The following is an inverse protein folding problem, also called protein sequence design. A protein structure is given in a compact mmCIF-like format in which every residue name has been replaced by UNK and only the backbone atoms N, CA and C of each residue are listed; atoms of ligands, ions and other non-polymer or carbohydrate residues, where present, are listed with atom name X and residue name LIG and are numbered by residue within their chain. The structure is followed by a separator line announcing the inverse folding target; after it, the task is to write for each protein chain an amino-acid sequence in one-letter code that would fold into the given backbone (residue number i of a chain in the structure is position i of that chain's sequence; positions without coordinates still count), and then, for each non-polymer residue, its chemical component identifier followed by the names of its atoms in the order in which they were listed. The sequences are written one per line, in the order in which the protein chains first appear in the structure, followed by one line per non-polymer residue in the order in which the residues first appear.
data_IF_811428619619
#
_entry.id   IF_811428619619
#
_cell.length_a   1.000
_cell.length_b   1.000
_cell.length_c   1.000
_cell.angle_alpha   90.00
_cell.angle_beta   90.00
_cell.angle_gamma   90.00
#
_symmetry.space_group_name_H-M   'P 1'
#
loop_
_entity.id
_entity.type
_entity.pdbx_description
1 polymer ?
#
# COMPACT_ATOMS: atom_id res chain seq x y z
N UNK A 1 20.19 -13.43 22.82
CA UNK A 1 18.27 -12.96 22.18
C UNK A 1 18.26 -11.69 22.17
N UNK A 2 18.87 -10.69 22.68
CA UNK A 2 18.43 -8.93 22.56
C UNK A 2 18.33 -8.76 21.17
N UNK A 3 19.75 -8.76 20.32
CA UNK A 3 19.92 -8.67 19.35
C UNK A 3 19.04 -8.90 18.42
N UNK A 4 18.75 -10.19 18.17
CA UNK A 4 17.51 -10.76 17.47
C UNK A 4 16.11 -10.23 17.34
N UNK A 5 16.19 -10.16 19.01
CA UNK A 5 14.63 -9.34 19.08
C UNK A 5 14.37 -7.66 18.42
N UNK A 6 15.66 -7.04 18.26
CA UNK A 6 15.96 -5.86 17.80
C UNK A 6 15.89 -6.14 16.50
N UNK A 7 16.43 -6.96 15.70
CA UNK A 7 16.32 -6.91 14.10
C UNK A 7 15.41 -7.74 13.66
N UNK A 8 14.42 -8.15 14.35
CA UNK A 8 13.18 -8.73 14.27
C UNK A 8 11.91 -7.40 14.10
N UNK A 9 12.21 -6.81 14.87
CA UNK A 9 11.28 -5.69 15.09
C UNK A 9 11.57 -4.67 13.82
N UNK A 10 13.01 -4.30 13.62
CA UNK A 10 13.27 -3.34 12.36
C UNK A 10 13.38 -3.55 11.10
N UNK A 11 13.24 -5.18 10.78
CA UNK A 11 13.09 -5.68 9.45
C UNK A 11 11.30 -5.85 9.57
N UNK A 12 10.33 -6.01 10.79
CA UNK A 12 9.16 -6.09 10.15
C UNK A 12 8.77 -4.86 9.88
N UNK A 13 9.04 -3.43 10.82
CA UNK A 13 8.54 -2.03 10.89
C UNK A 13 9.10 -1.69 8.98
N UNK A 14 9.98 -1.83 8.67
CA UNK A 14 10.61 -1.03 7.99
C UNK A 14 9.72 -1.77 6.29
N UNK A 15 10.15 -2.94 6.24
CA UNK A 15 9.79 -3.90 5.34
C UNK A 15 7.90 -3.65 4.90
N UNK A 16 7.04 -3.18 6.34
CA UNK A 16 5.74 -3.04 6.27
C UNK A 16 5.53 -0.78 5.57
N UNK A 17 6.60 -0.36 6.08
CA UNK A 17 6.30 0.75 5.51
C UNK A 17 6.78 0.81 4.77
N UNK A 18 7.96 0.12 3.93
CA UNK A 18 8.19 -0.01 2.55
C UNK A 18 6.96 -0.14 1.26
N UNK A 19 6.46 -1.77 2.24
CA UNK A 19 5.11 -2.42 0.98
C UNK A 19 4.06 -1.11 0.90
N UNK A 20 3.44 -0.55 2.04
CA UNK A 20 2.97 0.31 2.03
C UNK A 20 2.84 1.80 1.30
N UNK A 21 4.14 2.45 1.65
CA UNK A 21 5.01 3.43 0.62
C UNK A 21 4.78 2.78 -0.98
N UNK A 22 5.14 1.46 -1.09
CA UNK A 22 5.32 1.37 -2.65
C UNK A 22 3.53 1.63 -3.09
N UNK A 23 3.04 0.74 -2.63
CA UNK A 23 1.47 0.78 -2.68
C UNK A 23 0.67 2.35 -3.28
N UNK A 24 1.31 3.03 -2.61
CA UNK A 24 0.69 4.36 -2.59
C UNK A 24 1.69 4.99 -3.94
N UNK A 25 2.84 4.47 -3.77
CA UNK A 25 3.77 5.81 -5.36
C UNK A 25 2.68 4.98 -6.52
N UNK A 26 2.39 3.56 -5.96
CA UNK A 26 1.94 2.84 -7.55
C UNK A 26 0.52 3.57 -7.24
N UNK A 27 -0.39 3.87 -6.74
CA UNK A 27 -1.46 5.11 -6.68
C UNK A 27 -1.30 6.52 -7.19
N UNK A 28 -0.21 6.53 -7.01
CA UNK A 28 0.58 8.28 -7.45
C UNK A 28 0.74 8.19 -9.02
N UNK A 29 1.69 6.75 -9.16
CA UNK A 29 1.68 7.39 -10.37
C UNK A 29 0.45 6.88 -11.87
N UNK A 30 -0.64 5.92 -11.05
CA UNK A 30 -1.71 5.67 -11.95
C UNK A 30 -2.57 6.75 -11.74
N UNK A 31 -2.31 7.54 -10.92
CA UNK A 31 -3.24 9.21 -10.72
C UNK A 31 -2.21 10.01 -12.09
N UNK A 32 -1.08 10.07 -12.04
CA UNK A 32 -0.05 10.66 -13.19
C UNK A 32 -0.92 10.89 -14.43
N UNK A 33 -0.82 8.86 -14.53
CA UNK A 33 -0.77 8.78 -16.04
C UNK A 33 -2.32 8.96 -16.27
N UNK A 34 -3.57 8.79 -15.31
CA UNK A 34 -4.63 9.34 -15.74
C UNK A 34 -5.09 10.82 -15.89
N UNK A 35 -4.47 11.67 -15.60
CA UNK A 35 -4.27 12.85 -15.98
C UNK A 35 -4.28 13.58 -17.32
N UNK A 36 -5.00 14.07 -17.82
CA UNK A 36 -5.16 15.21 -18.97
C UNK A 36 -4.09 15.51 -19.44
N UNK A 37 -3.25 15.99 -18.66
CA UNK A 37 -1.93 16.78 -18.81
C UNK A 37 -0.79 15.92 -19.37
N UNK A 38 -0.30 16.32 -20.60
CA UNK A 38 1.02 15.69 -21.03
C UNK A 38 2.36 15.84 -20.24
N UNK A 39 2.42 16.72 -19.75
CA UNK A 39 3.42 17.06 -18.85
C UNK A 39 3.58 16.44 -17.65
N UNK A 40 2.67 15.89 -16.79
CA UNK A 40 1.87 15.52 -15.87
C UNK A 40 2.21 13.63 -16.12
N UNK A 41 2.22 13.38 -17.24
CA UNK A 41 1.94 11.44 -17.95
C UNK A 41 3.36 11.26 -18.02
N UNK A 42 4.48 12.58 -18.84
CA UNK A 42 5.48 12.29 -18.80
C UNK A 42 6.60 11.91 -17.55
N UNK A 43 5.86 12.20 -16.37
CA UNK A 43 6.40 11.94 -14.89
C UNK A 43 6.20 10.25 -14.67
N UNK A 44 5.47 9.91 -15.34
CA UNK A 44 4.99 8.27 -15.17
C UNK A 44 6.16 7.80 -16.28
N UNK A 45 7.22 7.50 -15.29
CA UNK A 45 8.55 6.62 -16.35
C UNK A 45 9.34 5.99 -15.47
N UNK A 46 9.47 4.92 -15.75
CA UNK A 46 10.33 3.45 -15.06
C UNK A 46 11.72 4.49 -14.45
N UNK A 47 12.33 4.91 -14.78
CA UNK A 47 13.34 5.70 -14.12
C UNK A 47 12.79 6.29 -12.90
N UNK A 48 11.60 7.21 -12.78
CA UNK A 48 11.38 7.52 -11.72
C UNK A 48 10.52 7.06 -10.64
N UNK A 49 10.22 5.62 -11.23
CA UNK A 49 9.69 4.74 -10.52
C UNK A 49 10.40 4.28 -9.66
N UNK A 50 11.92 3.43 -10.49
CA UNK A 50 12.76 3.22 -9.84
C UNK A 50 13.80 4.10 -8.66
N UNK A 51 13.61 5.52 -8.88
CA UNK A 51 14.16 6.50 -7.96
C UNK A 51 13.10 6.63 -6.66
N UNK A 52 11.95 7.00 -7.39
CA UNK A 52 11.03 6.34 -5.72
C UNK A 52 11.65 5.50 -5.22
N UNK A 53 11.06 4.41 -5.69
CA UNK A 53 11.12 2.94 -4.74
C UNK A 53 12.43 3.40 -3.67
N UNK A 54 13.75 3.24 -4.42
CA UNK A 54 14.85 3.61 -3.70
C UNK A 54 14.69 4.99 -2.65
N UNK A 55 14.30 6.10 -2.61
CA UNK A 55 14.01 6.92 -2.21
C UNK A 55 13.04 6.36 -0.77
N UNK A 56 12.17 5.66 -0.86
CA UNK A 56 10.89 5.60 0.11
C UNK A 56 11.66 4.67 1.09
N UNK A 57 12.65 3.42 0.42
CA UNK A 57 13.37 2.40 1.33
C UNK A 57 14.25 3.33 2.20
N UNK A 58 15.11 4.20 1.84
CA UNK A 58 16.09 4.74 2.32
C UNK A 58 15.27 5.41 3.61
N UNK A 59 14.12 6.76 3.17
CA UNK A 59 13.69 7.27 3.89
C UNK A 59 13.25 5.73 5.10
N UNK A 60 12.70 4.96 4.89
CA UNK A 60 11.78 3.83 5.74
C UNK A 60 13.21 3.23 6.88
N UNK A 61 14.30 2.93 6.01
CA UNK A 61 15.49 2.59 7.05
C UNK A 61 15.84 3.54 8.02
N UNK A 62 15.94 4.88 7.81
CA UNK A 62 16.69 6.03 8.65
C UNK A 62 15.37 6.45 9.62
N UNK A 63 14.30 6.26 9.68
CA UNK A 63 13.27 6.18 10.31
C UNK A 63 13.03 5.69 11.66
N UNK A 64 13.33 3.78 11.03
CA UNK A 64 13.22 2.66 12.26
C UNK A 64 14.52 2.17 12.41
N UNK A 65 15.53 3.15 12.07
CA UNK A 65 16.78 2.62 12.59
C UNK A 65 17.17 2.58 13.97
N UNK A 66 15.89 3.80 14.85
CA UNK A 66 16.02 4.40 16.44
C UNK A 66 15.49 2.81 17.03
N UNK A 67 14.72 1.80 16.07
CA UNK A 67 14.63 0.59 16.86
C UNK A 67 15.42 -0.24 17.41
N UNK A 68 16.61 -0.50 16.73
CA UNK A 68 17.66 -0.86 17.03
C UNK A 68 18.16 -0.62 17.83
N UNK A 69 18.13 0.61 18.91
CA UNK A 69 18.71 1.04 19.84
C UNK A 69 17.32 1.16 21.05
N UNK A 70 16.60 1.38 20.69
CA UNK A 70 15.09 1.41 22.00
C UNK A 70 14.33 0.17 22.00
N UNK A 71 14.59 -0.72 21.43
CA UNK A 71 14.19 -2.45 21.71
C UNK A 71 14.85 -2.62 22.95
N UNK A 72 14.50 -3.83 23.84
CA UNK A 72 14.87 -4.76 24.72
C UNK A 72 14.52 -6.05 25.07
N UNK A 73 15.03 -7.39 25.34
CA UNK A 73 14.66 -8.63 25.13
C UNK A 73 14.05 -8.59 26.63
N UNK A 74 13.07 -9.80 26.81
CA UNK A 74 12.48 -9.77 27.90
C UNK A 74 12.10 -8.86 28.78
N UNK A 75 11.25 -8.12 29.10
CA UNK A 75 10.41 -7.24 29.58
C UNK A 75 9.10 -7.71 30.17
N UNK A 76 9.55 -7.90 31.70
CA UNK A 76 8.31 -8.50 32.53
C UNK A 76 6.74 -8.10 32.33
N UNK A 77 6.81 -7.10 32.31
CA UNK A 77 5.23 -5.95 32.03
C UNK A 77 5.41 -5.67 30.70
N UNK A 78 5.61 -6.09 29.53
CA UNK A 78 5.09 -6.21 28.35
C UNK A 78 4.05 -6.75 27.60
N UNK A 79 3.32 -6.68 26.66
CA UNK A 79 2.59 -7.67 26.21
C UNK A 79 3.36 -8.28 25.09
N UNK A 80 4.64 -8.40 24.91
CA UNK A 80 5.62 -9.28 24.17
C UNK A 80 7.15 -9.30 25.20
N UNK A 81 7.60 -10.56 24.89
CA UNK A 81 9.10 -10.50 25.23
C UNK A 81 9.71 -9.45 24.57
N UNK A 82 9.57 -8.74 23.57
CA UNK A 82 10.29 -7.99 22.64
C UNK A 82 9.70 -6.29 22.75
N UNK A 83 9.69 -5.66 23.51
CA UNK A 83 9.12 -4.02 23.56
C UNK A 83 10.27 -3.36 23.82
N UNK A 84 9.97 -2.20 23.39
CA UNK A 84 10.53 -0.74 24.09
C UNK A 84 11.13 -0.65 25.20
N UNK A 85 12.06 0.14 25.65
CA UNK A 85 12.75 0.14 27.21
C UNK A 85 11.86 0.76 27.93
N UNK A 86 11.16 1.86 27.38
CA UNK A 86 10.63 3.20 28.12
C UNK A 86 9.57 3.59 28.02
N UNK A 87 8.61 4.09 28.43
CA UNK A 87 6.78 4.28 28.17
C UNK A 87 7.35 5.22 26.63
N UNK A 88 7.73 6.13 26.64
CA UNK A 88 8.37 7.30 25.64
C UNK A 88 8.70 6.78 24.50
N UNK A 89 9.33 5.99 24.60
CA UNK A 89 9.94 5.09 23.50
C UNK A 89 8.71 4.21 22.44
N UNK A 90 8.02 3.78 23.64
CA UNK A 90 6.95 3.37 23.07
C UNK A 90 5.56 4.05 22.45
N UNK A 91 5.63 5.08 22.77
CA UNK A 91 4.50 6.40 22.41
C UNK A 91 5.34 6.82 20.92
N UNK A 92 6.07 7.38 21.10
CA UNK A 92 7.25 7.79 20.07
C UNK A 92 7.18 6.51 18.18
N UNK A 93 7.19 5.46 19.10
CA UNK A 93 7.15 4.32 17.60
C UNK A 93 5.97 4.23 17.35
N UNK A 94 4.73 4.25 18.04
CA UNK A 94 3.59 3.81 17.86
C UNK A 94 2.83 5.11 17.04
N UNK A 95 3.43 6.83 17.35
CA UNK A 95 2.66 7.35 16.78
C UNK A 95 3.31 7.84 15.67
N UNK A 96 4.92 7.31 15.52
CA UNK A 96 5.82 7.25 14.41
C UNK A 96 5.22 6.14 13.07
N UNK A 97 4.87 4.98 13.62
CA UNK A 97 3.78 3.91 12.68
C UNK A 97 2.86 4.35 12.64
N UNK A 98 2.19 4.43 13.68
CA UNK A 98 0.50 5.23 12.97
C UNK A 98 0.14 5.82 12.27
N UNK A 99 1.24 7.12 12.12
CA UNK A 99 0.44 8.24 11.71
C UNK A 99 1.81 8.35 10.60
N UNK A 100 2.77 8.33 9.98
CA UNK A 100 3.84 7.74 8.80
C UNK A 100 3.11 6.47 7.98
N UNK A 101 3.14 5.52 8.79
CA UNK A 101 3.01 3.78 7.88
C UNK A 101 1.61 3.83 7.90
N UNK A 102 0.88 3.79 8.68
CA UNK A 102 -0.89 3.80 8.05
C UNK A 102 -1.37 4.82 7.73
N UNK A 103 -1.47 6.45 8.55
CA UNK A 103 -2.25 6.97 8.18
C UNK A 103 -2.23 8.11 7.26
N UNK A 104 -0.79 8.12 7.07
CA UNK A 104 -0.45 9.29 5.61
C UNK A 104 -0.65 8.21 4.49
N UNK A 105 -0.05 6.61 4.03
CA UNK A 105 -0.09 6.31 2.93
C UNK A 105 -2.03 6.14 2.75
N UNK A 106 -2.43 5.90 3.61
CA UNK A 106 -4.13 5.47 3.59
C UNK A 106 -4.75 6.64 3.14
N UNK A 107 -4.52 7.97 3.88
CA UNK A 107 -5.15 9.28 3.12
C UNK A 107 -4.90 9.72 1.86
N UNK A 108 -3.36 9.57 1.51
CA UNK A 108 -3.14 9.84 0.07
C UNK A 108 -3.65 8.85 -0.78
N UNK A 109 -3.64 7.60 -0.73
CA UNK A 109 -4.11 6.49 -1.67
C UNK A 109 -5.95 6.54 -1.66
N UNK A 110 -6.30 7.20 -0.82
CA UNK A 110 -8.32 7.39 -0.61
C UNK A 110 -7.72 8.95 -1.87
N UNK A 111 -7.32 9.75 -1.21
CA UNK A 111 -7.50 10.65 -2.42
C UNK A 111 -7.27 10.71 -4.05
N UNK A 112 -5.54 10.16 -3.76
CA UNK A 112 -5.08 9.79 -5.36
C UNK A 112 -6.48 8.97 -5.89
N UNK A 113 -6.99 8.16 -5.65
CA UNK A 113 -7.75 6.99 -5.76
C UNK A 113 -9.05 8.16 -6.42
N UNK A 114 -9.53 8.73 -5.61
CA UNK A 114 -10.81 9.03 -5.99
C UNK A 114 -10.26 10.31 -7.07
N UNK A 115 -8.81 10.85 -7.28
CA UNK A 115 -9.28 12.18 -8.36
C UNK A 115 -8.83 11.00 -9.17
N UNK A 116 -8.14 9.97 -9.32
CA UNK A 116 -7.83 8.94 -10.84
C UNK A 116 -9.19 8.74 -11.07
N UNK A 117 -10.23 7.71 -10.41
CA UNK A 117 -11.72 7.89 -11.27
C UNK A 117 -11.99 9.15 -11.28
N UNK A 118 -12.07 10.17 -11.06
CA UNK A 118 -12.46 11.53 -11.75
C UNK A 118 -11.91 11.92 -12.76
N UNK A 119 -10.73 12.08 -13.43
CA UNK A 119 -9.96 12.15 -14.17
C UNK A 119 -10.33 11.17 -15.17
N UNK A 120 -10.65 10.09 -14.85
CA UNK A 120 -11.34 8.90 -15.78
C UNK A 120 -12.64 9.15 -16.57
N UNK A 121 -13.15 9.39 -15.54
CA UNK A 121 -14.98 10.13 -15.86
C UNK A 121 -14.86 11.24 -16.28
N UNK A 122 -14.02 12.33 -16.50
CA UNK A 122 -14.21 13.34 -17.50
C UNK A 122 -12.95 12.67 -18.61
N UNK A 123 -12.43 11.91 -18.68
CA UNK A 123 -11.94 11.23 -19.84
C UNK A 123 -13.01 10.82 -21.10
N UNK A 124 -13.81 9.81 -20.66
CA UNK A 124 -14.67 9.00 -21.20
C UNK A 124 -15.50 9.97 -21.94
N UNK A 125 -16.07 10.60 -21.35
CA UNK A 125 -16.75 11.94 -21.41
C UNK A 125 -16.45 12.93 -22.69
N UNK A 126 -15.24 13.46 -22.76
CA UNK A 126 -14.72 13.99 -24.01
C UNK A 126 -14.32 12.67 -24.88
N UNK A 127 -14.47 11.63 -25.20
CA UNK A 127 -14.17 10.20 -26.03
C UNK A 127 -15.19 9.85 -26.81
N UNK A 128 -16.44 10.66 -26.31
CA UNK A 128 -17.84 10.33 -26.89
C UNK A 128 -17.98 10.39 -28.75
N UNK A 129 -17.53 9.38 -29.17
CA UNK A 129 -16.72 9.00 -30.87
C UNK A 129 -18.13 10.47 -31.84
N UNK A 130 -17.24 11.56 -32.12
CA UNK A 130 -17.31 12.25 -32.97
C UNK A 130 -17.36 11.59 -33.93
N UNK A 131 -18.68 11.23 -34.53
CA UNK A 131 -19.01 10.17 -35.59
C UNK A 131 -17.79 10.47 -36.93
N UNK A 132 -16.68 9.73 -37.09
CA UNK A 132 -15.68 9.82 -37.80
C UNK A 132 -16.46 9.93 -39.40
N UNK A 133 -17.10 10.68 -39.80
CA UNK A 133 -18.00 10.74 -40.87
C UNK A 133 -16.93 10.97 -42.01
N UNK A 134 -16.96 10.15 -42.90
CA UNK A 134 -16.29 10.28 -44.01
C UNK A 134 -14.78 10.76 -44.39
N UNK A 135 -13.49 10.16 -44.78
CA UNK A 135 -12.42 10.45 -45.53
C UNK A 135 -11.50 9.31 -45.01
N UNK A 136 -11.08 8.14 -45.24
CA UNK A 136 -9.40 7.78 -45.05
C UNK A 136 -9.48 6.49 -45.61
N UNK A 137 -10.11 5.94 -46.61
CA UNK A 137 -10.08 4.44 -47.24
C UNK A 137 -9.07 4.14 -47.46
N UNK A 138 -7.75 4.35 -47.18
CA UNK A 138 -6.38 3.61 -47.56
C UNK A 138 -5.43 3.74 -46.23
N UNK A 139 -5.76 2.77 -45.23
CA UNK A 139 -4.92 2.25 -44.11
C UNK A 139 -5.65 1.31 -43.06
N UNK A 140 -6.80 0.94 -43.47
CA UNK A 140 -7.96 -0.21 -42.73
C UNK A 140 -7.00 -1.00 -41.75
N UNK A 141 -6.41 -2.02 -42.63
CA UNK A 141 -5.34 -2.70 -41.89
C UNK A 141 -4.50 -2.37 -40.71
N UNK A 142 -3.80 -1.00 -40.44
CA UNK A 142 -3.30 -0.65 -39.97
C UNK A 142 -4.05 -0.07 -38.84
N UNK A 143 -4.95 0.55 -39.12
CA UNK A 143 -6.02 0.95 -37.79
C UNK A 143 -6.40 -0.25 -37.43
N UNK A 144 -7.08 -1.47 -37.77
CA UNK A 144 -7.98 -2.01 -36.96
C UNK A 144 -6.90 -2.93 -36.01
N UNK A 145 -5.14 -3.00 -36.20
CA UNK A 145 -4.13 -3.35 -35.45
C UNK A 145 -4.48 -2.26 -34.30
N UNK A 146 -4.34 -1.39 -34.39
CA UNK A 146 -4.13 -0.15 -33.46
C UNK A 146 -5.17 0.24 -32.50
N UNK A 147 -6.57 0.23 -33.33
CA UNK A 147 -7.83 -0.17 -32.36
C UNK A 147 -7.75 -1.67 -31.31
N UNK A 148 -7.26 -2.57 -32.04
CA UNK A 148 -7.44 -3.81 -30.88
C UNK A 148 -6.29 -3.73 -29.87
N UNK A 149 -4.75 -3.42 -30.27
CA UNK A 149 -4.49 -2.68 -29.24
C UNK A 149 -4.78 -1.94 -28.25
N UNK A 150 -5.23 -0.47 -28.67
CA UNK A 150 -5.62 0.07 -27.63
C UNK A 150 -7.23 -0.48 -26.78
N UNK A 151 -7.84 -1.46 -27.48
CA UNK A 151 -9.00 -2.07 -26.51
C UNK A 151 -7.98 -3.16 -26.06
N UNK A 152 -7.25 -3.90 -25.82
CA UNK A 152 -6.10 -4.80 -25.40
C UNK A 152 -5.65 -3.66 -24.29
N UNK A 153 -4.72 -2.99 -24.35
CA UNK A 153 -4.45 -1.75 -23.18
C UNK A 153 -5.34 -1.36 -22.74
N UNK A 154 -6.19 -1.36 -22.65
CA UNK A 154 -7.76 -0.37 -22.00
C UNK A 154 -8.31 -1.47 -21.21
N UNK A 155 -7.98 -2.92 -21.76
CA UNK A 155 -8.91 -4.15 -20.74
C UNK A 155 -7.65 -4.16 -19.47
N UNK A 156 -6.30 -4.05 -19.89
CA UNK A 156 -5.35 -4.20 -19.20
C UNK A 156 -5.26 -3.25 -17.68
N UNK A 157 -5.58 -1.73 -18.51
CA UNK A 157 -5.74 -1.20 -17.37
C UNK A 157 -7.03 -0.89 -16.13
N UNK A 158 -8.01 -1.39 -16.84
CA UNK A 158 -9.08 -2.13 -16.16
C UNK A 158 -8.65 -2.85 -15.10
N UNK A 159 -8.37 -3.91 -15.18
CA UNK A 159 -7.85 -4.93 -14.38
C UNK A 159 -6.98 -4.11 -13.36
N UNK A 160 -6.25 -3.52 -13.82
CA UNK A 160 -4.94 -3.46 -12.64
C UNK A 160 -5.37 -2.10 -12.03
N UNK A 161 -6.48 -1.15 -12.21
CA UNK A 161 -7.27 0.02 -11.19
C UNK A 161 -7.67 -0.90 -10.51
N UNK A 162 -8.70 -2.27 -10.74
CA UNK A 162 -9.10 -2.96 -10.04
C UNK A 162 -8.94 -3.74 -9.17
N UNK A 163 -7.58 -4.35 -9.22
CA UNK A 163 -6.37 -4.77 -8.51
C UNK A 163 -5.92 -3.75 -7.53
N UNK A 164 -5.72 -2.26 -7.67
CA UNK A 164 -5.37 -1.79 -6.83
C UNK A 164 -6.28 -1.23 -5.93
N UNK A 165 -7.39 -0.81 -6.49
CA UNK A 165 -8.81 -0.51 -5.83
C UNK A 165 -8.92 -1.62 -4.58
N UNK A 166 -9.08 -3.05 -4.98
CA UNK A 166 -9.25 -3.86 -3.68
C UNK A 166 -8.50 -4.06 -3.09
N UNK A 167 -7.13 -3.78 -3.26
CA UNK A 167 -5.67 -3.51 -2.58
C UNK A 167 -6.29 -2.48 -1.20
N UNK A 168 -6.32 -1.41 -2.05
CA UNK A 168 -6.62 -0.55 -1.33
C UNK A 168 -7.85 -0.35 -0.47
N UNK A 169 -8.79 -0.81 -0.72
CA UNK A 169 -10.27 -1.11 0.39
C UNK A 169 -9.42 -2.39 1.36
N UNK A 170 -8.94 -3.37 0.79
CA UNK A 170 -9.09 -4.60 1.94
C UNK A 170 -7.74 -3.90 2.63
N UNK A 171 -6.33 -3.12 2.31
CA UNK A 171 -5.53 -2.44 3.66
C UNK A 171 -6.35 -1.68 4.38
N UNK A 172 -7.04 -0.50 4.16
CA UNK A 172 -7.89 -0.13 5.06
C UNK A 172 -8.97 -0.92 6.04
N UNK A 173 -9.38 -1.88 5.56
CA UNK A 173 -10.59 -2.79 6.63
C UNK A 173 -9.37 -3.82 7.73
N UNK A 174 -8.13 -3.60 6.67
CA UNK A 174 -6.97 -4.61 7.67
C UNK A 174 -6.55 -3.91 9.02
N UNK A 175 -6.22 -2.81 8.77
CA UNK A 175 -5.06 -1.89 9.02
C UNK A 175 -5.66 -0.37 9.87
N UNK A 176 -6.77 0.03 9.48
CA UNK A 176 -7.20 0.66 10.05
C UNK A 176 -7.84 0.53 11.49
N UNK A 177 -8.50 -0.78 11.89
CA UNK A 177 -8.46 -0.86 13.33
C UNK A 177 -7.18 -0.95 14.00
N UNK A 178 -6.02 -1.26 13.88
CA UNK A 178 -4.88 -1.08 14.36
C UNK A 178 -4.65 0.44 14.68
N UNK A 179 -4.70 0.93 13.55
CA UNK A 179 -4.10 2.41 13.53
C UNK A 179 -4.61 3.20 14.90
N UNK A 180 -6.00 2.55 14.98
CA UNK A 180 -7.12 3.34 16.24
C UNK A 180 -6.59 2.72 17.42
N UNK A 181 -6.55 1.53 17.49
CA UNK A 181 -6.17 0.94 18.61
C UNK A 181 -4.94 1.01 19.55
N UNK A 182 -3.76 1.41 18.81
CA UNK A 182 -2.23 2.13 19.38
C UNK A 182 -2.54 3.13 19.34
N UNK A 183 -3.50 3.85 19.04
CA UNK A 183 -3.55 5.70 19.15
C UNK A 183 -4.21 5.27 20.59
N UNK A 184 -5.20 5.12 20.34
CA UNK A 184 -5.75 4.66 22.04
C UNK A 184 -5.45 4.08 22.93
N UNK A 185 -4.56 3.14 22.46
CA UNK A 185 -3.71 2.41 23.84
C UNK A 185 -2.25 3.47 24.36
N UNK A 186 -1.83 3.72 23.15
CA UNK A 186 -0.81 4.88 23.47
C UNK A 186 -1.70 5.87 24.72
N UNK A 187 -2.68 6.60 24.51
CA UNK A 187 -3.09 7.55 25.04
C UNK A 187 -4.22 7.24 26.93
N UNK A 188 -4.33 5.85 26.31
CA UNK A 188 -4.77 5.38 28.04
C UNK A 188 -3.77 5.08 28.81
N UNK A 189 -2.27 4.79 28.62
CA UNK A 189 -1.27 3.79 28.78
C UNK A 189 -1.06 4.23 30.37
N UNK A 190 -1.60 5.57 31.06
CA UNK A 190 -1.20 6.13 32.10
C UNK A 190 -2.28 5.60 33.45
N UNK A 191 -3.51 5.12 32.97
CA UNK A 191 -4.15 4.27 34.05
C UNK A 191 -4.04 3.39 34.33
N UNK A 192 -4.20 3.07 35.29
CA UNK A 192 -4.45 1.75 36.39
C UNK A 192 -5.12 1.01 35.75
N UNK A 193 -5.15 0.03 34.84
CA UNK A 193 -6.07 -1.40 34.22
C UNK A 193 -5.93 -2.08 34.93
N UNK A 194 -7.69 -2.77 34.95
CA UNK A 194 -8.40 -3.95 35.67
C UNK A 194 -7.30 -5.46 35.09
N UNK A 195 -7.17 -6.41 35.70
CA UNK A 195 -6.44 -7.98 34.92
C UNK A 195 -7.41 -8.27 33.61
N UNK A 196 -8.74 -7.69 33.99
CA UNK A 196 -10.00 -7.82 32.78
C UNK A 196 -9.35 -7.18 31.84
N UNK A 197 -9.18 -5.80 31.24
CA UNK A 197 -8.74 -4.92 30.73
C UNK A 197 -7.71 -5.19 30.24
N UNK A 198 -6.44 -6.10 30.81
CA UNK A 198 -5.16 -6.48 30.95
C UNK A 198 -5.49 -7.46 29.24
N UNK A 199 -6.37 -8.37 30.14
CA UNK A 199 -6.44 -10.13 29.35
C UNK A 199 -7.08 -9.47 27.90
N UNK A 200 -8.68 -8.30 27.60
CA UNK A 200 -8.61 -8.05 26.54
C UNK A 200 -8.22 -7.49 25.80
N UNK A 201 -6.96 -6.75 25.94
CA UNK A 201 -5.98 -5.83 25.67
C UNK A 201 -4.92 -6.43 24.42
N UNK A 202 -4.62 -8.09 25.36
CA UNK A 202 -3.62 -8.86 24.87
C UNK A 202 -4.32 -9.36 23.76
N UNK A 203 -5.61 -9.68 24.26
CA UNK A 203 -6.54 -10.60 22.88
C UNK A 203 -6.87 -9.54 21.51
N UNK A 204 -6.75 -8.46 21.48
CA UNK A 204 -7.23 -7.35 20.70
C UNK A 204 -5.78 -7.38 19.78
N UNK A 205 -4.61 -7.40 20.52
CA UNK A 205 -3.48 -7.28 19.92
C UNK A 205 -3.12 -8.31 19.52
N UNK A 206 -3.69 -9.76 19.42
CA UNK A 206 -3.32 -10.84 19.10
C UNK A 206 -4.04 -10.60 17.63
N UNK A 207 -5.34 -10.35 17.63
CA UNK A 207 -5.95 -10.57 16.64
C UNK A 207 -5.73 -9.29 15.44
N UNK A 208 -5.10 -8.22 15.93
CA UNK A 208 -4.48 -7.19 15.39
C UNK A 208 -3.18 -7.51 14.70
N UNK A 209 -2.29 -8.36 15.34
CA UNK A 209 -1.48 -9.06 14.68
C UNK A 209 -1.60 -10.16 13.69
N UNK A 210 -2.68 -10.55 13.83
CA UNK A 210 -3.66 -12.26 12.55
C UNK A 210 -4.39 -10.93 11.16
N UNK A 211 -4.33 -10.11 11.80
CA UNK A 211 -5.02 -9.47 10.27
C UNK A 211 -3.97 -8.70 9.50
N UNK A 212 -2.80 -8.03 10.36
CA UNK A 212 -1.47 -7.55 10.01
C UNK A 212 -0.27 -8.63 9.08
N UNK A 213 -0.96 -9.99 9.18
CA UNK A 213 -0.09 -11.05 8.91
C UNK A 213 -1.07 -11.41 7.33
N UNK A 214 -2.39 -11.65 7.71
CA UNK A 214 -3.55 -11.50 6.60
C UNK A 214 -3.09 -10.62 5.10
N UNK A 215 -3.29 -9.22 5.82
CA UNK A 215 -2.54 -7.96 4.90
C UNK A 215 -1.71 -8.05 4.23
N UNK A 216 -0.52 -8.94 4.96
CA UNK A 216 0.85 -8.69 4.14
C UNK A 216 0.81 -10.09 3.16
N UNK A 217 -0.24 -11.02 3.17
CA UNK A 217 -0.15 -12.35 2.34
C UNK A 217 -1.37 -11.71 0.56
N UNK A 218 -1.98 -10.96 1.71
CA UNK A 218 -3.25 -10.45 0.55
C UNK A 218 -2.65 -10.05 -1.23
N UNK A 219 -1.77 -9.40 -1.05
CA UNK A 219 -1.39 -8.90 -2.94
C UNK A 219 -1.20 -9.96 -3.58
N UNK A 220 -0.93 -11.08 -2.95
CA UNK A 220 0.03 -12.53 -3.65
C UNK A 220 -1.78 -12.90 -4.01
N UNK A 221 -2.83 -12.92 -3.18
CA UNK A 221 -3.97 -13.52 -3.64
C UNK A 221 -4.63 -12.56 -4.63
N UNK A 222 -4.88 -10.59 -4.18
CA UNK A 222 -5.14 -10.16 -5.41
C UNK A 222 -4.40 -9.69 -6.70
N UNK A 223 -3.37 -10.24 -6.62
CA UNK A 223 -2.51 -9.83 -7.87
C UNK A 223 -3.08 -11.07 -8.78
N UNK A 224 -3.10 -12.77 -8.23
CA UNK A 224 -3.47 -13.89 -8.90
C UNK A 224 -4.61 -14.11 -9.10
N UNK A 225 -5.54 -13.65 -8.68
CA UNK A 225 -6.83 -13.53 -8.57
C UNK A 225 -7.42 -12.92 -9.47
N UNK A 226 -7.63 -11.21 -9.08
CA UNK A 226 -8.03 -10.50 -10.15
C UNK A 226 -7.11 -9.21 -10.39
N UNK A 227 -5.79 -9.68 -11.23
CA UNK A 227 -5.30 -9.15 -12.19
C UNK A 227 -5.66 -9.71 -13.11
N UNK A 228 -6.12 -11.66 -13.34
CA UNK A 228 -6.48 -11.51 -14.58
C UNK A 228 -5.99 -12.74 -15.10
N UNK A 229 -6.24 -12.93 -16.50
CA UNK A 229 -5.09 -13.79 -17.07
C UNK A 229 -3.57 -13.12 -17.90
N UNK A 230 -3.19 -11.91 -17.45
CA UNK A 230 -1.82 -11.40 -17.66
C UNK A 230 -1.20 -11.73 -16.65
N UNK A 231 -1.30 -11.87 -15.07
CA UNK A 231 -0.95 -12.42 -13.97
C UNK A 231 -0.57 -13.87 -14.31
N UNK A 232 -1.47 -14.56 -14.22
CA UNK A 232 -1.66 -15.96 -14.61
C UNK A 232 -0.74 -16.49 -15.69
N UNK A 233 -1.16 -15.83 -16.45
CA UNK A 233 0.14 -16.30 -17.98
C UNK A 233 1.75 -16.60 -17.45
N UNK A 234 1.68 -14.80 -16.53
CA UNK A 234 3.35 -15.19 -16.88
C UNK A 234 3.93 -15.90 -15.55
N UNK A 235 2.69 -16.12 -14.51
CA UNK A 235 3.29 -17.08 -13.61
C UNK A 235 3.01 -18.88 -14.38
N UNK A 236 2.62 -18.63 -15.31
CA UNK A 236 2.44 -20.37 -16.17
C UNK A 236 3.84 -20.05 -16.68
N UNK A 237 4.50 -19.12 -17.68
CA UNK A 237 6.03 -19.14 -17.86
C UNK A 237 7.01 -19.06 -16.85
N UNK A 238 6.92 -18.56 -15.74
CA UNK A 238 7.79 -18.80 -14.56
C UNK A 238 7.67 -20.37 -14.30
N UNK A 239 6.74 -20.64 -14.31
CA UNK A 239 6.90 -22.07 -13.46
C UNK A 239 7.29 -23.74 -14.93
N UNK A 240 6.88 -23.64 -15.99
CA UNK A 240 7.20 -24.17 -17.33
C UNK A 240 8.22 -23.18 -18.13
#
# INVERSE_FOLDING_TARGET
MTFFCKLRAFITFTSRTVALSLIMLATYERWIMSSSNLQHRQLSSIKNDRKGSLIVTLISIVIYLQMLYRYKANLMDAPLKCYGKTSACHLLTDIIYSCLTILFPLISMTVLGVLTLSNIRKTRTCMEPRKIRREERLNEKCLIIQQRQRQRWKKIDRYLRRMLLLQVISLILLTFPQAIHKVYFTMLSNKNKSQLQYDFDRFLYNFELLLLFIESALPFYIYTLAGGKVFRNALEKLLF
#
